data_IF_198427103379
#
_entry.id   IF_198427103379
#
_cell.length_a   1.000
_cell.length_b   1.000
_cell.length_c   1.000
_cell.angle_alpha   90.00
_cell.angle_beta   90.00
_cell.angle_gamma   90.00
#
_symmetry.space_group_name_H-M   'P 1'
#
loop_
_entity.id
_entity.type
_entity.pdbx_description
1 polymer ?
#
# COMPACT_ATOMS: atom_id res chain seq x y z
N UNK A 1 22.95 -6.66 2.07
CA UNK A 1 21.83 -7.72 2.53
C UNK A 1 22.35 -8.67 3.44
N UNK A 2 24.06 -9.33 3.25
CA UNK A 2 24.38 -10.12 4.50
C UNK A 2 23.92 -10.28 5.48
N UNK A 3 24.87 -8.63 5.98
CA UNK A 3 24.72 -8.52 7.10
C UNK A 3 23.28 -7.86 8.14
N UNK A 4 22.82 -7.13 7.12
CA UNK A 4 20.84 -7.10 7.56
C UNK A 4 20.43 -8.49 8.17
N UNK A 5 20.40 -9.50 6.67
CA UNK A 5 19.80 -11.06 7.63
C UNK A 5 20.60 -11.72 8.51
N UNK A 6 21.96 -11.66 8.91
CA UNK A 6 22.79 -12.20 9.94
C UNK A 6 21.96 -11.48 10.98
N UNK A 7 21.95 -10.14 11.08
CA UNK A 7 21.34 -9.57 12.48
C UNK A 7 19.86 -10.08 12.69
N UNK A 8 19.07 -9.48 12.02
CA UNK A 8 17.74 -10.33 11.73
C UNK A 8 17.48 -11.64 11.94
N UNK A 9 18.24 -12.84 11.38
CA UNK A 9 17.96 -14.18 11.88
C UNK A 9 18.15 -14.49 13.65
N UNK A 10 19.46 -13.50 14.31
CA UNK A 10 18.85 -13.02 15.49
C UNK A 10 18.53 -12.58 16.25
N UNK A 11 17.12 -12.54 15.76
CA UNK A 11 15.42 -11.89 16.01
C UNK A 11 16.20 -10.20 16.22
N UNK A 12 17.65 -9.67 16.14
CA UNK A 12 17.17 -8.08 15.75
C UNK A 12 16.26 -7.29 15.05
N UNK A 13 16.18 -6.21 15.58
CA UNK A 13 15.08 -5.60 14.90
C UNK A 13 16.23 -4.62 14.06
N UNK A 14 15.50 -3.89 13.01
CA UNK A 14 15.78 -2.47 12.47
C UNK A 14 15.51 -1.39 12.41
N UNK A 15 16.28 -0.27 12.82
CA UNK A 15 16.01 0.86 13.06
C UNK A 15 14.23 1.13 12.06
N UNK A 16 14.19 2.46 12.23
CA UNK A 16 13.50 3.17 10.62
C UNK A 16 14.41 3.47 9.71
N UNK A 17 15.45 4.29 10.16
CA UNK A 17 16.21 4.59 9.10
C UNK A 17 16.77 3.49 7.68
N UNK A 18 16.87 2.05 8.71
CA UNK A 18 17.86 0.98 8.02
C UNK A 18 16.82 0.28 7.47
N UNK A 19 15.67 0.58 8.21
CA UNK A 19 14.93 0.04 7.33
C UNK A 19 14.08 0.46 5.98
N UNK A 20 13.93 1.90 5.91
CA UNK A 20 13.94 2.76 5.10
C UNK A 20 14.70 2.49 3.42
N UNK A 21 16.19 2.11 4.33
CA UNK A 21 17.67 2.46 3.55
C UNK A 21 17.31 1.02 2.79
N UNK A 22 17.12 -0.06 3.69
CA UNK A 22 16.99 -1.58 3.06
C UNK A 22 15.95 -1.36 2.04
N UNK A 23 14.85 -1.11 2.30
CA UNK A 23 13.64 -0.47 0.61
C UNK A 23 13.95 0.27 -0.39
N UNK A 24 14.56 1.02 -0.13
CA UNK A 24 15.20 1.39 -0.96
C UNK A 24 16.21 1.03 -1.93
N UNK A 25 17.23 0.16 -1.35
CA UNK A 25 18.17 -0.58 -2.20
C UNK A 25 17.52 -1.89 -2.86
N UNK A 26 16.46 -2.55 -2.03
CA UNK A 26 15.73 -3.61 -2.65
C UNK A 26 15.49 -3.11 -4.25
N UNK A 27 14.21 -1.38 -4.27
CA UNK A 27 14.03 -1.26 -5.43
C UNK A 27 14.51 -0.60 -6.46
N UNK A 28 16.02 -0.64 -5.83
CA UNK A 28 17.19 0.23 -6.62
C UNK A 28 18.09 -1.71 -7.20
N UNK A 29 17.56 -2.38 -7.07
CA UNK A 29 18.12 -3.84 -7.81
C UNK A 29 19.38 -4.23 -7.24
N UNK A 30 19.85 -3.79 -6.20
CA UNK A 30 20.93 -3.88 -5.20
C UNK A 30 20.93 -5.28 -4.95
N UNK A 31 19.76 -6.22 -4.27
CA UNK A 31 19.72 -7.23 -4.10
C UNK A 31 19.27 -8.51 -4.75
N UNK A 32 19.37 -8.90 -4.84
CA UNK A 32 19.09 -10.32 -6.12
C UNK A 32 17.59 -11.06 -5.26
N UNK A 33 16.72 -11.75 -5.86
CA UNK A 33 15.24 -12.23 -6.10
C UNK A 33 16.02 -13.47 -4.65
N UNK A 34 16.60 -14.15 -4.21
CA UNK A 34 17.06 -14.72 -2.99
C UNK A 34 16.78 -14.15 -1.69
N UNK A 35 18.27 -13.25 -2.05
CA UNK A 35 17.95 -12.41 -0.57
C UNK A 35 17.02 -11.40 -0.11
N UNK A 36 16.23 -10.88 -1.23
CA UNK A 36 14.52 -10.27 -1.27
C UNK A 36 13.71 -11.40 -0.95
N UNK A 37 13.66 -12.57 -0.79
CA UNK A 37 13.03 -13.29 -0.63
C UNK A 37 13.33 -14.33 0.72
N UNK A 38 14.45 -13.80 1.14
CA UNK A 38 14.55 -14.25 2.80
C UNK A 38 14.31 -13.78 3.80
N UNK A 39 14.65 -11.99 3.45
CA UNK A 39 14.17 -10.87 4.01
C UNK A 39 13.04 -10.59 4.34
N UNK A 40 12.00 -11.06 3.62
CA UNK A 40 10.42 -11.11 3.62
C UNK A 40 10.20 -11.89 4.69
N UNK A 41 10.41 -13.06 4.09
CA UNK A 41 10.47 -14.11 5.40
C UNK A 41 10.76 -14.50 6.48
N UNK A 42 12.01 -13.73 6.99
CA UNK A 42 12.30 -13.08 8.39
C UNK A 42 10.48 -12.47 9.30
N UNK A 43 10.19 -11.70 8.21
CA UNK A 43 8.78 -11.30 9.11
C UNK A 43 7.48 -12.29 9.10
N UNK A 44 7.57 -13.28 8.25
CA UNK A 44 7.23 -14.12 8.31
C UNK A 44 6.78 -14.60 9.92
N UNK A 45 8.16 -15.31 10.22
CA UNK A 45 8.98 -15.46 11.48
C UNK A 45 8.53 -14.77 12.86
N UNK A 46 8.50 -13.81 12.41
CA UNK A 46 8.13 -12.33 13.88
C UNK A 46 7.10 -11.36 13.27
N UNK A 47 6.88 -10.86 13.81
CA UNK A 47 6.08 -9.65 13.71
C UNK A 47 6.90 -8.25 13.27
N UNK A 48 6.39 -7.64 12.65
CA UNK A 48 7.20 -6.10 11.94
C UNK A 48 6.95 -5.29 13.02
N UNK A 49 8.36 -4.59 14.14
CA UNK A 49 8.07 -4.02 15.06
C UNK A 49 7.63 -2.18 13.84
N UNK A 50 6.84 -1.44 14.77
CA UNK A 50 6.75 0.08 14.72
C UNK A 50 7.59 0.78 13.59
N UNK A 51 8.89 0.94 14.41
CA UNK A 51 9.65 1.68 13.22
C UNK A 51 10.08 1.04 12.03
N UNK A 52 10.53 -0.17 11.84
CA UNK A 52 10.64 -0.96 10.68
C UNK A 52 9.04 -0.59 9.41
N UNK A 53 7.61 -0.60 10.51
CA UNK A 53 6.99 -0.54 9.44
C UNK A 53 6.51 1.02 9.18
N UNK A 54 7.36 2.29 9.75
CA UNK A 54 7.31 3.45 9.64
C UNK A 54 8.56 3.72 8.33
N UNK A 55 9.88 2.91 8.78
CA UNK A 55 10.79 3.04 7.50
C UNK A 55 10.23 2.29 6.22
N UNK A 56 9.92 1.54 6.09
CA UNK A 56 9.13 0.94 5.27
C UNK A 56 8.27 1.59 3.99
N UNK A 57 7.12 2.35 5.16
CA UNK A 57 6.41 3.07 4.89
C UNK A 57 6.95 4.35 4.00
N UNK A 58 7.86 5.15 4.87
CA UNK A 58 8.87 6.44 4.18
C UNK A 58 9.23 6.21 2.59
N UNK A 59 10.21 4.81 3.02
CA UNK A 59 10.84 4.27 1.67
C UNK A 59 9.51 4.47 0.42
N UNK A 60 8.60 3.82 0.59
CA UNK A 60 7.13 3.40 -0.25
C UNK A 60 6.84 4.85 -0.95
N UNK A 61 6.83 5.89 0.29
CA UNK A 61 6.17 7.24 -0.24
C UNK A 61 7.37 8.08 -1.00
N UNK A 62 8.80 7.99 -0.42
CA UNK A 62 9.83 8.68 -1.25
C UNK A 62 9.61 7.71 -2.95
N UNK A 63 9.26 6.53 -2.85
CA UNK A 63 9.79 5.82 -4.23
C UNK A 63 8.26 5.72 -5.09
N UNK A 64 7.30 6.56 -4.77
CA UNK A 64 5.81 6.75 -5.10
C UNK A 64 5.76 8.12 -6.11
N UNK A 65 5.00 7.91 -7.21
CA UNK A 65 4.95 9.05 -7.92
C UNK A 65 3.85 9.76 -7.72
N UNK A 66 4.41 10.99 -6.41
CA UNK A 66 3.44 11.90 -5.73
C UNK A 66 2.21 12.56 -6.30
N UNK A 67 0.99 12.44 -5.37
CA UNK A 67 -0.11 13.36 -6.15
C UNK A 67 -0.39 14.49 -5.54
N UNK A 68 -0.36 15.83 -5.65
CA UNK A 68 -0.44 17.29 -5.69
C UNK A 68 -1.62 17.21 -5.33
N UNK A 69 -2.76 17.31 -5.04
CA UNK A 69 -4.08 18.04 -4.30
C UNK A 69 -4.70 18.80 -3.99
N UNK A 70 -3.17 19.91 -4.11
CA UNK A 70 -3.26 21.48 -3.85
C UNK A 70 -4.18 21.72 -2.35
N UNK A 71 -3.57 20.85 -1.75
CA UNK A 71 -4.16 21.43 -0.02
C UNK A 71 -5.56 20.76 0.14
N UNK A 72 -6.15 20.31 -0.73
CA UNK A 72 -7.86 19.97 -0.27
C UNK A 72 -8.03 18.53 0.64
N UNK A 73 -8.52 18.88 1.55
CA UNK A 73 -8.94 17.74 2.62
C UNK A 73 -9.78 16.77 1.91
N UNK A 74 -9.32 15.78 1.96
CA UNK A 74 -9.56 14.83 1.29
C UNK A 74 -9.52 13.10 2.43
N UNK A 75 -10.54 12.04 2.21
CA UNK A 75 -10.15 10.99 3.05
C UNK A 75 -10.33 9.78 2.04
N UNK A 76 -9.71 8.83 2.51
CA UNK A 76 -8.78 7.63 2.15
C UNK A 76 -10.15 6.70 2.46
N UNK A 77 -10.86 5.58 1.88
CA UNK A 77 -11.70 4.43 2.83
C UNK A 77 -10.62 3.45 2.20
N UNK A 78 -10.22 2.26 3.50
CA UNK A 78 -9.31 1.61 2.45
C UNK A 78 -8.67 0.31 3.70
N UNK A 79 -8.66 -0.61 3.03
CA UNK A 79 -7.90 -2.20 3.86
C UNK A 79 -6.80 -2.51 2.85
N UNK A 80 -6.01 -2.80 4.57
CA UNK A 80 -4.79 -4.02 4.17
C UNK A 80 -5.19 -4.78 2.94
N UNK A 81 -6.71 -5.64 3.09
CA UNK A 81 -6.74 -7.09 2.33
C UNK A 81 -6.82 -7.46 3.25
N UNK A 82 -6.82 -9.16 2.92
CA UNK A 82 -6.37 -10.59 3.30
C UNK A 82 -7.19 -10.77 4.66
N UNK A 83 -8.74 -10.49 4.77
CA UNK A 83 -9.29 -10.81 5.58
C UNK A 83 -10.03 -12.12 5.64
N UNK A 84 -9.40 -12.60 4.17
CA UNK A 84 -10.35 -14.15 3.68
C UNK A 84 -12.08 -14.50 3.75
N UNK A 85 -12.34 -13.06 4.08
CA UNK A 85 -13.85 -13.08 4.49
C UNK A 85 -14.96 -13.32 2.88
N UNK A 86 -13.93 -12.92 1.83
CA UNK A 86 -14.85 -12.44 0.27
C UNK A 86 -15.79 -12.01 0.54
N UNK A 87 -15.80 -10.76 1.33
CA UNK A 87 -16.54 -9.97 1.27
C UNK A 87 -17.19 -9.37 -0.19
N UNK A 88 -18.22 -8.69 -0.84
CA UNK A 88 -18.12 -7.38 -1.55
C UNK A 88 -16.94 -6.14 -1.55
N UNK A 89 -16.44 -5.21 -2.37
CA UNK A 89 -15.85 -4.35 -2.38
C UNK A 89 -16.37 -2.99 -1.09
N UNK A 90 -16.91 -3.14 -0.17
CA UNK A 90 -17.33 -2.46 0.93
C UNK A 90 -16.38 -1.09 0.83
N UNK A 91 -15.27 -1.26 0.73
CA UNK A 91 -14.26 0.57 0.63
C UNK A 91 -14.49 0.87 -0.36
N UNK A 92 -14.72 0.26 -1.33
CA UNK A 92 -15.28 1.18 -2.60
C UNK A 92 -16.77 1.71 -2.77
N UNK A 93 -17.45 1.06 -2.53
CA UNK A 93 -18.93 0.96 -2.15
C UNK A 93 -18.72 2.44 -1.20
N UNK A 94 -18.52 2.63 0.22
CA UNK A 94 -18.37 3.40 0.93
C UNK A 94 -18.05 4.62 0.32
N UNK A 95 -16.93 4.59 -0.98
CA UNK A 95 -16.33 6.07 -1.28
C UNK A 95 -17.15 6.43 -1.79
N UNK A 96 -17.79 5.61 -2.80
CA UNK A 96 -18.65 6.35 -3.44
C UNK A 96 -19.77 7.51 -3.05
N UNK A 97 -20.06 6.60 -1.86
CA UNK A 97 -21.38 7.23 -1.07
C UNK A 97 -20.85 8.74 -0.30
N UNK A 98 -19.37 8.45 0.44
CA UNK A 98 -19.01 9.64 1.09
C UNK A 98 -18.93 10.89 -0.22
N UNK A 99 -18.41 10.54 -1.32
CA UNK A 99 -17.87 11.77 -2.03
C UNK A 99 -19.97 11.97 -2.68
N UNK A 100 -20.80 11.04 -2.77
CA UNK A 100 -22.14 11.30 -3.13
C UNK A 100 -23.02 12.34 -1.68
N UNK A 101 -22.17 12.38 -0.99
CA UNK A 101 -22.48 12.80 0.49
C UNK A 101 -22.01 14.79 0.40
N UNK A 102 -21.28 14.63 -0.58
CA UNK A 102 -19.94 15.92 -0.45
C UNK A 102 -18.71 15.78 -0.48
N UNK A 103 -18.11 15.05 0.34
CA UNK A 103 -16.80 14.78 0.45
C UNK A 103 -16.08 14.47 -0.17
N UNK A 104 -14.87 15.10 -0.35
CA UNK A 104 -13.68 14.66 -1.38
C UNK A 104 -13.22 13.23 -0.56
N UNK A 105 -12.81 12.50 -1.70
CA UNK A 105 -12.30 11.29 -1.41
C UNK A 105 -11.40 10.79 -2.55
N UNK A 106 -9.72 10.22 -1.84
CA UNK A 106 -8.81 10.08 -2.65
C UNK A 106 -8.57 8.65 -2.53
N UNK A 107 -9.58 7.67 -3.26
CA UNK A 107 -9.16 6.27 -2.61
C UNK A 107 -7.84 5.61 -3.42
N UNK A 108 -6.93 4.90 -2.48
CA UNK A 108 -6.04 4.34 -2.56
C UNK A 108 -6.54 2.83 -2.97
N UNK A 109 -5.81 2.37 -4.04
CA UNK A 109 -6.72 0.84 -4.41
C UNK A 109 -5.56 0.48 -5.27
N UNK A 110 -5.74 -1.33 -5.90
CA UNK A 110 -4.99 -2.33 -6.37
C UNK A 110 -5.89 -3.33 -6.78
N UNK A 111 -5.31 -4.04 -7.44
CA UNK A 111 -5.43 -5.77 -7.81
C UNK A 111 -5.86 -6.63 -6.65
N UNK A 112 -6.82 -7.22 -6.98
CA UNK A 112 -6.88 -8.45 -5.31
C UNK A 112 -5.75 -8.96 -5.33
N UNK A 113 -5.30 -9.20 -4.07
CA UNK A 113 -3.99 -10.04 -3.86
C UNK A 113 -4.57 -11.18 -2.87
N UNK A 114 -5.60 -10.43 -2.40
CA UNK A 114 -6.56 -12.44 -1.39
C UNK A 114 -7.70 -12.66 -1.59
N UNK A 115 -8.19 -11.41 -2.29
CA UNK A 115 -9.54 -11.63 -2.38
C UNK A 115 -9.97 -12.32 -4.15
N UNK A 116 -10.78 -12.60 -4.58
CA UNK A 116 -10.91 -13.11 -6.06
C UNK A 116 -10.95 -11.42 -6.96
N UNK A 117 -11.12 -10.62 -6.26
CA UNK A 117 -11.50 -9.32 -7.08
C UNK A 117 -11.36 -8.19 -6.11
N UNK A 118 -10.23 -7.71 -6.72
CA UNK A 118 -10.03 -6.06 -5.46
C UNK A 118 -10.53 -4.78 -6.00
N UNK A 119 -10.46 -3.70 -5.84
CA UNK A 119 -11.20 -2.46 -6.04
C UNK A 119 -11.11 -1.92 -7.34
N UNK A 120 -9.74 -2.21 -7.72
CA UNK A 120 -9.33 -1.76 -9.15
C UNK A 120 -9.85 -2.38 -10.24
N UNK A 121 -10.10 -3.91 -10.02
CA UNK A 121 -11.06 -5.09 -10.63
C UNK A 121 -12.52 -4.69 -11.30
N UNK A 122 -13.18 -4.29 -10.01
CA UNK A 122 -14.58 -3.59 -10.01
C UNK A 122 -14.39 -2.22 -10.92
N UNK A 123 -13.88 -1.43 -10.72
CA UNK A 123 -13.60 0.08 -11.10
C UNK A 123 -13.26 -0.89 -13.08
N UNK A 124 -12.44 -1.05 -13.06
CA UNK A 124 -12.43 -1.42 -14.39
C UNK A 124 -13.56 -1.99 -15.18
N UNK A 125 -14.06 -2.91 -14.81
CA UNK A 125 -14.98 -3.74 -15.19
C UNK A 125 -16.25 -2.42 -15.21
N UNK A 126 -16.28 -1.88 -14.67
CA UNK A 126 -17.47 -0.57 -14.72
C UNK A 126 -17.31 0.22 -15.47
N UNK A 127 -16.02 0.35 -16.24
CA UNK A 127 -15.80 0.82 -17.83
C UNK A 127 -14.58 2.52 -17.01
N UNK A 128 -14.13 2.53 -15.69
CA UNK A 128 -13.30 3.17 -15.46
C UNK A 128 -12.00 3.35 -15.89
N UNK A 129 -11.21 3.79 -16.07
CA UNK A 129 -10.14 3.96 -16.58
C UNK A 129 -9.05 4.61 -15.76
N UNK A 130 -7.83 4.16 -15.33
CA UNK A 130 -6.82 4.55 -14.12
C UNK A 130 -6.06 5.40 -14.98
N UNK A 131 -5.54 6.52 -13.93
CA UNK A 131 -4.30 7.60 -14.61
C UNK A 131 -3.68 7.51 -13.60
N UNK A 132 -2.80 8.47 -14.18
CA UNK A 132 -1.42 9.01 -13.27
C UNK A 132 -1.28 10.27 -13.81
N UNK A 133 -2.34 10.58 -14.65
CA UNK A 133 -2.68 12.39 -14.81
C UNK A 133 -3.11 13.28 -13.83
N UNK A 134 -2.32 13.98 -13.23
CA UNK A 134 -2.46 14.78 -11.63
C UNK A 134 -3.47 15.74 -11.92
N UNK A 135 -3.52 16.63 -13.36
CA UNK A 135 -5.02 17.17 -13.77
C UNK A 135 -6.20 16.27 -14.29
N UNK A 136 -6.15 15.14 -14.24
CA UNK A 136 -7.05 14.71 -14.37
C UNK A 136 -7.52 13.99 -13.51
N UNK A 137 -6.76 13.50 -12.44
CA UNK A 137 -7.10 13.13 -11.08
C UNK A 137 -7.70 14.27 -10.18
N UNK A 138 -7.05 15.79 -10.50
CA UNK A 138 -7.77 16.76 -9.63
C UNK A 138 -9.49 17.10 -10.71
N UNK A 139 -9.26 17.43 -11.83
CA UNK A 139 -10.75 17.45 -12.33
C UNK A 139 -11.66 16.45 -11.28
N UNK A 140 -11.52 14.87 -11.70
CA UNK A 140 -12.28 14.48 -11.07
C UNK A 140 -12.92 14.10 -9.65
N UNK A 141 -11.89 14.53 -8.82
CA UNK A 141 -12.33 15.40 -7.50
C UNK A 141 -13.04 16.74 -7.09
N UNK A 142 -12.43 17.48 -7.97
CA UNK A 142 -13.59 18.36 -8.09
C UNK A 142 -14.97 18.20 -8.71
N UNK A 143 -14.83 17.52 -10.26
CA UNK A 143 -16.13 17.39 -10.27
C UNK A 143 -17.05 15.97 -9.68
N UNK A 144 -16.19 15.09 -9.10
CA UNK A 144 -17.26 13.79 -8.56
C UNK A 144 -17.05 13.99 -7.07
N UNK A 145 -16.61 14.60 -6.42
CA UNK A 145 -15.72 14.64 -5.43
C UNK A 145 -14.90 12.97 -5.06
N UNK A 146 -14.35 12.41 -6.43
CA UNK A 146 -13.33 11.21 -5.67
C UNK A 146 -12.67 11.30 -6.85
N UNK A 147 -11.43 10.82 -6.70
CA UNK A 147 -10.63 10.26 -7.63
C UNK A 147 -10.13 8.80 -7.08
N UNK A 148 -9.50 8.08 -8.11
CA UNK A 148 -8.95 6.93 -7.96
C UNK A 148 -7.71 6.83 -7.98
N UNK A 149 -6.99 6.15 -7.21
CA UNK A 149 -5.21 5.86 -7.11
C UNK A 149 -4.88 4.60 -7.10
N UNK A 150 -4.62 4.15 -8.28
CA UNK A 150 -4.12 2.59 -8.66
C UNK A 150 -2.71 2.53 -8.63
N UNK A 151 -2.38 1.50 -7.59
CA UNK A 151 -1.21 1.62 -6.65
C UNK A 151 -0.01 1.46 -8.08
N UNK A 152 -0.46 0.19 -8.66
CA UNK A 152 0.49 -0.17 -9.50
C UNK A 152 1.17 1.49 -10.84
N UNK A 153 0.40 2.41 -10.86
CA UNK A 153 0.37 3.44 -11.88
C UNK A 153 1.18 4.15 -10.77
N UNK A 154 1.57 4.34 -9.30
CA UNK A 154 2.19 5.57 -8.47
C UNK A 154 3.01 4.82 -7.63
N UNK A 155 3.67 3.01 -7.41
CA UNK A 155 4.80 2.61 -6.98
C UNK A 155 5.44 1.91 -8.07
N UNK A 156 5.82 2.45 -8.77
CA UNK A 156 6.50 1.87 -10.11
C UNK A 156 7.91 0.94 -9.56
N UNK A 157 8.61 1.47 -8.79
CA UNK A 157 9.78 0.86 -7.56
C UNK A 157 9.31 -0.53 -7.03
N UNK A 158 7.71 -1.00 -6.80
CA UNK A 158 7.50 -2.45 -6.45
C UNK A 158 7.88 -3.36 -7.42
N UNK A 159 8.13 -3.01 -8.91
CA UNK A 159 8.26 -4.38 -9.84
C UNK A 159 9.48 -5.21 -9.46
N UNK A 160 10.32 -4.53 -8.67
CA UNK A 160 11.37 -5.37 -8.27
C UNK A 160 11.33 -6.45 -7.27
N UNK A 161 9.94 -6.54 -6.17
CA UNK A 161 9.83 -7.19 -5.42
C UNK A 161 8.30 -8.14 -5.66
N UNK A 162 7.63 -7.25 -6.96
CA UNK A 162 6.82 -8.36 -7.63
C UNK A 162 6.70 -9.59 -7.93
N UNK A 163 7.88 -10.08 -8.44
CA UNK A 163 7.88 -11.05 -8.84
C UNK A 163 8.38 -12.64 -7.77
N UNK A 164 8.78 -11.73 -6.69
CA UNK A 164 9.38 -12.52 -5.24
C UNK A 164 8.23 -13.01 -4.85
N UNK A 165 7.43 -12.17 -4.66
CA UNK A 165 6.19 -11.98 -3.69
C UNK A 165 4.79 -13.34 -4.29
N UNK A 166 5.54 -12.73 -5.78
CA UNK A 166 4.39 -13.53 -6.76
C UNK A 166 4.35 -15.25 -6.45
N UNK A 167 6.34 -15.73 -6.22
CA UNK A 167 6.53 -16.92 -6.20
C UNK A 167 6.30 -17.50 -5.26
N UNK A 168 6.54 -16.10 -3.95
CA UNK A 168 6.04 -17.10 -2.55
C UNK A 168 4.77 -17.44 -2.24
N UNK A 169 3.96 -16.76 -2.67
CA UNK A 169 2.56 -17.62 -2.90
C UNK A 169 1.64 -16.96 -1.34
N UNK A 170 2.66 -16.34 -0.37
CA UNK A 170 1.97 -15.79 1.06
C UNK A 170 1.76 -14.61 1.28
N UNK A 171 1.22 -13.90 2.21
CA UNK A 171 0.96 -13.30 2.93
C UNK A 171 2.11 -11.99 3.01
N UNK A 172 2.85 -10.75 3.00
CA UNK A 172 4.01 -10.23 3.56
C UNK A 172 3.84 -8.95 4.36
N UNK A 173 4.78 -8.34 5.17
CA UNK A 173 4.74 -7.00 5.34
C UNK A 173 4.30 -5.75 4.57
N UNK A 174 4.31 -5.68 3.27
CA UNK A 174 3.84 -5.62 2.26
C UNK A 174 2.79 -5.18 1.99
N UNK A 175 1.94 -6.55 2.38
CA UNK A 175 0.15 -6.11 2.76
C UNK A 175 -0.27 -5.30 3.77
N UNK A 176 0.90 -4.67 4.53
CA UNK A 176 0.81 -3.91 6.07
C UNK A 176 0.58 -2.26 5.32
N UNK A 177 1.49 -2.31 4.26
CA UNK A 177 1.93 -1.28 3.95
C UNK A 177 0.77 -0.37 2.81
N UNK A 178 0.15 -1.48 2.15
CA UNK A 178 -0.77 -0.21 1.05
C UNK A 178 -2.00 0.45 1.83
N UNK A 179 -2.47 0.53 2.82
CA UNK A 179 -3.12 1.77 3.29
C UNK A 179 -2.30 2.99 3.69
N UNK A 180 -1.38 2.62 4.36
CA UNK A 180 -0.30 3.70 4.78
C UNK A 180 0.63 4.73 3.78
N UNK A 181 0.41 4.21 2.22
CA UNK A 181 1.25 4.81 1.36
C UNK A 181 0.32 5.46 0.32
N UNK A 182 -0.94 6.20 0.76
CA UNK A 182 -1.51 6.58 -0.63
C UNK A 182 -0.63 7.90 -0.97
N UNK A 183 -0.25 8.45 -2.14
CA UNK A 183 0.57 8.88 -3.52
C UNK A 183 -0.11 10.32 -2.75
N UNK A 184 -1.44 10.75 -2.51
CA UNK A 184 -1.91 11.92 -2.21
C UNK A 184 -1.63 12.18 -0.92
N UNK A 185 -1.06 11.45 -0.25
CA UNK A 185 -1.48 11.79 1.45
C UNK A 185 -2.25 12.50 1.79
N UNK A 186 -4.00 11.94 2.08
CA UNK A 186 -5.16 12.54 2.07
C UNK A 186 -4.86 12.77 3.85
N UNK A 187 -5.86 14.09 4.27
CA UNK A 187 -6.19 14.89 5.62
C UNK A 187 -6.54 13.10 6.71
N UNK A 188 -7.32 12.81 5.92
CA UNK A 188 -7.96 11.52 6.41
C UNK A 188 -7.87 10.28 6.10
N UNK A 189 -7.93 9.91 7.24
CA UNK A 189 -7.57 7.66 6.47
C UNK A 189 -8.88 6.91 7.28
N UNK A 190 -9.74 6.24 6.79
CA UNK A 190 -10.49 5.10 7.67
C UNK A 190 -9.71 3.87 6.84
N UNK A 191 -9.13 2.64 7.88
CA UNK A 191 -8.58 1.45 7.85
C UNK A 191 -9.40 0.98 8.19
N UNK A 192 -9.43 -0.12 7.56
CA UNK A 192 -9.73 -1.83 7.72
C UNK A 192 -8.26 -2.56 7.27
N UNK A 193 -8.05 -3.86 9.02
CA UNK A 193 -7.46 -4.01 9.04
C UNK A 193 -7.46 -5.48 9.03
N UNK A 194 -6.69 -6.35 8.41
CA UNK A 194 -7.55 -8.00 8.98
C UNK A 194 -7.04 -8.90 10.64
N UNK A 195 -6.24 -8.12 11.31
CA UNK A 195 -5.96 -8.43 12.88
C UNK A 195 -6.13 -7.41 13.28
N UNK A 196 -6.46 -7.51 15.07
CA UNK A 196 -6.36 -6.36 16.29
C UNK A 196 -4.92 -6.01 16.31
N UNK A 197 -4.01 -6.80 16.01
CA UNK A 197 -2.67 -6.59 16.19
C UNK A 197 -2.06 -5.59 15.21
N UNK A 198 -2.37 -5.70 13.93
CA UNK A 198 -2.11 -4.98 13.35
C UNK A 198 -3.04 -3.34 13.42
N UNK A 199 -4.30 -3.62 13.82
CA UNK A 199 -5.31 -2.61 13.93
C UNK A 199 -4.52 -1.29 15.20
N UNK A 200 -4.13 -2.08 16.12
CA UNK A 200 -3.12 -1.19 17.13
C UNK A 200 -1.96 -0.71 16.62
N UNK A 201 -1.08 -1.22 15.51
CA UNK A 201 0.05 -0.49 15.10
C UNK A 201 -0.14 0.46 14.30
N UNK A 202 -1.49 1.13 13.55
CA UNK A 202 -2.28 1.75 13.07
C UNK A 202 -2.61 3.19 13.85
N UNK A 203 -2.83 3.51 14.86
CA UNK A 203 -2.96 3.79 16.21
C UNK A 203 -1.97 4.20 16.88
#
# INVERSE_FOLDING_TARGET
MKQILSRLYEHERLSREEAREVLLNISRGQYNHMQVASFITVYQMRSVSIQELQGFRDALLELCIPVNLNGTEAIDIVGTGGDSKNTFNVSTLSSVVVAGAGYKVAKHGSYGVSSAVGSSNVLMALGYEFTNDQEQLKRQLDRSNICFLHAPLFHPAMKEVVPVRKQLGVKTFFNMLGPLVNPAQPSHQLFGTFSLELARMYQ
#
